data_IF_536588074227
#
_entry.id   IF_536588074227
#
_cell.length_a   1.000
_cell.length_b   1.000
_cell.length_c   1.000
_cell.angle_alpha   90.00
_cell.angle_beta   90.00
_cell.angle_gamma   90.00
#
_symmetry.space_group_name_H-M   'P 1'
#
loop_
_entity.id
_entity.type
_entity.pdbx_description
1 polymer ?
#
# COMPACT_ATOMS: atom_id res chain seq x y z
N UNK A 1 -4.78 -22.15 29.24
CA UNK A 1 -4.21 -22.11 28.23
C UNK A 1 -5.73 -20.55 27.62
N UNK A 2 -4.64 -19.15 27.17
CA UNK A 2 -4.87 -18.43 26.96
C UNK A 2 -4.95 -18.44 25.34
N UNK A 3 -6.12 -18.62 24.28
CA UNK A 3 -6.09 -18.61 23.48
C UNK A 3 -6.20 -17.22 22.62
N UNK A 4 -5.54 -16.24 21.69
CA UNK A 4 -5.18 -15.10 21.33
C UNK A 4 -6.67 -15.46 20.47
N UNK A 5 -7.68 -14.09 20.62
CA UNK A 5 -8.42 -13.68 19.75
C UNK A 5 -8.04 -12.69 18.30
N UNK A 6 -8.25 -13.35 16.78
CA UNK A 6 -7.42 -12.49 16.05
C UNK A 6 -8.13 -11.39 15.82
N UNK A 7 -7.73 -10.46 15.13
CA UNK A 7 -7.84 -9.28 15.06
C UNK A 7 -8.98 -9.12 14.03
N UNK A 8 -9.93 -8.55 14.20
CA UNK A 8 -11.03 -8.74 13.07
C UNK A 8 -11.03 -7.13 12.47
N UNK A 9 -9.98 -6.70 10.70
CA UNK A 9 -10.57 -5.48 10.42
C UNK A 9 -12.36 -4.96 10.45
N UNK A 10 -11.92 -3.72 10.42
CA UNK A 10 -13.94 -2.90 10.36
C UNK A 10 -13.90 -3.34 9.00
N UNK A 11 -14.84 -3.97 9.05
CA UNK A 11 -15.60 -4.32 7.22
C UNK A 11 -16.59 -2.97 7.33
N UNK A 12 -16.12 -2.99 5.62
CA UNK A 12 -16.84 -2.18 4.54
C UNK A 12 -18.00 -2.40 4.42
N UNK A 13 -19.17 -1.82 5.16
CA UNK A 13 -20.47 -1.56 4.68
C UNK A 13 -20.65 -1.17 3.71
N UNK A 14 -21.54 -1.90 2.47
CA UNK A 14 -22.20 -1.37 1.04
C UNK A 14 -22.83 -0.42 1.31
N UNK A 15 -22.24 1.13 0.56
CA UNK A 15 -23.03 2.32 0.99
C UNK A 15 -21.92 3.49 1.32
N UNK A 16 -22.45 4.58 1.33
CA UNK A 16 -21.49 5.80 1.64
C UNK A 16 -21.40 5.17 2.95
N UNK A 17 -19.38 4.97 3.29
CA UNK A 17 -18.83 4.40 4.66
C UNK A 17 -18.15 6.00 4.95
N UNK A 18 -18.57 6.13 6.02
CA UNK A 18 -18.41 7.28 6.45
C UNK A 18 -17.39 6.76 8.05
N UNK A 19 -16.78 5.87 7.98
CA UNK A 19 -15.83 5.17 9.23
C UNK A 19 -14.45 5.87 8.67
N UNK A 20 -14.19 7.21 9.19
CA UNK A 20 -13.10 7.72 9.30
C UNK A 20 -12.37 7.21 10.40
N UNK A 21 -12.41 6.48 11.04
CA UNK A 21 -11.41 6.01 11.91
C UNK A 21 -10.11 5.30 11.18
N UNK A 22 -10.46 4.98 10.07
CA UNK A 22 -9.38 4.35 9.08
C UNK A 22 -8.24 4.95 8.73
N UNK A 23 -8.70 6.42 8.35
CA UNK A 23 -7.52 7.53 8.13
C UNK A 23 -7.45 7.03 6.37
N UNK A 24 -8.76 6.69 5.77
CA UNK A 24 -8.30 6.54 4.31
C UNK A 24 -9.10 7.94 3.66
N UNK A 25 -7.63 8.31 3.04
CA UNK A 25 -7.19 9.43 2.60
C UNK A 25 -8.38 9.69 1.40
N UNK A 26 -8.39 10.35 0.75
CA UNK A 26 -8.76 10.57 -0.73
C UNK A 26 -8.29 9.84 -2.11
N UNK A 27 -9.40 9.43 -2.33
CA UNK A 27 -9.14 7.89 -3.27
C UNK A 27 -8.24 9.07 -4.57
N UNK A 28 -7.03 7.86 -5.29
CA UNK A 28 -6.21 8.46 -5.99
C UNK A 28 -6.93 9.10 -7.72
N UNK A 29 -6.25 9.78 -7.69
CA UNK A 29 -6.95 10.48 -9.22
C UNK A 29 -6.81 8.92 -10.14
N UNK A 30 -7.97 8.86 -11.12
CA UNK A 30 -8.33 7.55 -11.97
C UNK A 30 -7.15 8.00 -12.83
N UNK A 31 -6.59 8.56 -12.81
CA UNK A 31 -5.31 8.57 -14.33
C UNK A 31 -4.61 7.67 -13.93
N UNK A 32 -3.91 7.81 -12.66
CA UNK A 32 -2.85 6.83 -11.74
C UNK A 32 -2.87 5.42 -12.42
N UNK A 33 -4.74 4.71 -12.65
CA UNK A 33 -4.93 3.91 -12.74
C UNK A 33 -4.34 3.33 -14.41
N UNK A 34 -4.82 4.06 -14.78
CA UNK A 34 -4.46 4.02 -16.32
C UNK A 34 -2.97 3.55 -16.52
N UNK A 35 -1.97 4.16 -16.08
CA UNK A 35 -0.25 4.19 -15.79
C UNK A 35 -0.14 2.72 -15.47
N UNK A 36 -0.81 2.12 -14.56
CA UNK A 36 -0.52 1.21 -13.79
C UNK A 36 -1.17 -0.21 -14.72
N UNK A 37 -1.86 -0.09 -15.49
CA UNK A 37 -2.86 -1.02 -16.56
C UNK A 37 -2.03 -1.38 -17.88
N UNK A 38 -1.04 -0.36 -18.13
CA UNK A 38 -0.36 -0.68 -19.26
C UNK A 38 0.56 -1.32 -19.45
N UNK A 39 1.40 -2.08 -18.69
CA UNK A 39 2.58 -3.21 -18.05
C UNK A 39 2.08 -4.09 -18.55
N UNK A 40 1.99 -4.56 -19.77
CA UNK A 40 1.90 -6.28 -20.46
C UNK A 40 3.24 -7.27 -20.34
N UNK A 41 3.41 -8.14 -19.24
CA UNK A 41 4.56 -8.81 -18.73
C UNK A 41 5.12 -8.74 -17.54
N UNK A 42 4.64 -8.20 -16.46
CA UNK A 42 5.04 -7.87 -15.09
C UNK A 42 4.82 -9.00 -14.51
N UNK A 43 4.07 -9.93 -15.05
CA UNK A 43 3.86 -11.69 -14.30
C UNK A 43 4.47 -12.17 -14.24
N UNK A 44 5.31 -12.04 -15.42
CA UNK A 44 6.61 -13.79 -15.98
C UNK A 44 8.11 -12.89 -15.30
N UNK A 45 7.91 -11.98 -14.24
CA UNK A 45 9.53 -12.04 -13.60
C UNK A 45 8.93 -11.89 -12.36
N UNK A 46 9.70 -12.12 -11.24
CA UNK A 46 9.58 -11.61 -9.78
C UNK A 46 9.86 -10.01 -9.76
N UNK A 47 9.00 -9.40 -9.25
CA UNK A 47 9.06 -7.87 -8.95
C UNK A 47 10.09 -6.92 -8.45
N UNK A 48 10.85 -6.25 -8.84
CA UNK A 48 12.23 -5.91 -7.87
C UNK A 48 11.40 -3.98 -7.39
N UNK A 49 11.68 -4.01 -6.15
CA UNK A 49 11.03 -2.51 -5.21
C UNK A 49 12.15 -1.79 -5.31
N UNK A 50 13.55 -1.83 -6.03
CA UNK A 50 14.46 -1.08 -5.87
C UNK A 50 14.64 0.53 -5.92
N UNK A 51 13.70 0.59 -7.31
CA UNK A 51 12.75 2.06 -7.66
C UNK A 51 11.91 2.74 -6.63
N UNK A 52 10.88 1.71 -6.03
CA UNK A 52 10.17 2.44 -5.26
C UNK A 52 10.83 2.39 -3.66
N UNK A 53 11.97 1.85 -3.37
CA UNK A 53 12.34 2.20 -2.12
C UNK A 53 13.35 3.64 -2.56
N UNK A 54 13.89 3.99 -3.61
CA UNK A 54 14.87 5.30 -3.63
C UNK A 54 13.66 6.50 -4.16
N UNK A 55 12.38 6.13 -4.53
CA UNK A 55 11.57 7.54 -4.50
C UNK A 55 10.86 7.60 -3.02
N UNK A 56 10.97 6.83 -2.28
CA UNK A 56 10.55 6.73 -0.88
C UNK A 56 11.38 7.68 0.18
N UNK A 57 13.25 7.24 -0.11
CA UNK A 57 13.47 7.75 0.73
C UNK A 57 13.77 9.03 0.30
N UNK A 58 14.35 9.02 -1.27
CA UNK A 58 13.99 10.88 -1.53
C UNK A 58 13.03 11.94 -0.46
N UNK A 59 11.93 10.79 -0.83
CA UNK A 59 10.35 11.87 -0.51
C UNK A 59 10.23 11.81 1.03
N UNK A 60 11.37 10.81 1.94
CA UNK A 60 11.32 11.49 3.74
C UNK A 60 12.71 12.10 3.77
N UNK A 61 13.59 12.52 2.89
CA UNK A 61 15.41 12.57 3.08
C UNK A 61 15.63 12.21 3.82
N UNK A 62 15.73 10.27 3.90
CA UNK A 62 16.31 9.37 4.34
C UNK A 62 17.47 8.81 2.96
N UNK A 63 18.52 7.81 3.67
CA UNK A 63 19.36 6.81 3.11
C UNK A 63 18.39 5.75 2.70
N UNK A 64 18.65 5.26 1.19
CA UNK A 64 18.03 3.78 0.92
C UNK A 64 18.41 3.27 1.61
N UNK A 65 19.82 2.61 2.81
CA UNK A 65 19.88 1.74 3.49
C UNK A 65 18.83 1.84 4.55
N UNK A 66 18.50 2.79 5.43
CA UNK A 66 17.90 3.45 6.03
C UNK A 66 16.29 3.03 5.03
N UNK A 67 15.74 2.43 4.68
CA UNK A 67 14.63 2.06 4.44
C UNK A 67 14.62 0.48 3.50
N UNK A 68 13.25 0.64 3.90
CA UNK A 68 12.30 -1.33 3.79
C UNK A 68 11.17 -0.72 2.95
N UNK A 69 11.12 -1.90 2.40
CA UNK A 69 9.56 -1.75 1.49
C UNK A 69 9.08 -2.83 2.12
N UNK A 70 7.65 -2.82 2.46
CA UNK A 70 6.57 -3.61 2.81
C UNK A 70 5.61 -3.87 2.56
N UNK A 71 5.04 -5.02 2.34
CA UNK A 71 3.04 -5.02 2.36
C UNK A 71 2.46 -4.60 3.32
N UNK A 72 2.27 -2.88 3.12
CA UNK A 72 1.71 -2.38 4.48
C UNK A 72 2.68 -2.08 5.61
N UNK A 73 2.28 -1.26 7.06
CA UNK A 73 3.21 -1.34 8.29
C UNK A 73 2.06 -2.00 9.23
N UNK A 74 1.70 -2.95 8.65
CA UNK A 74 0.83 -3.83 9.72
C UNK A 74 1.69 -4.87 10.75
#
# INVERSE_FOLDING_TARGET
>A
MRLLDPYTPPMTLPGIDLDLSRNEGQPPDMSILDEVSGEPGLLNRYPDSSGLRDKVSKLRDVSPEATLVTAGGD
#
